data_IF_301975450268
#
_entry.id   IF_301975450268
#
_cell.length_a   1.000
_cell.length_b   1.000
_cell.length_c   1.000
_cell.angle_alpha   90.00
_cell.angle_beta   90.00
_cell.angle_gamma   90.00
#
_symmetry.space_group_name_H-M   'P 1'
#
loop_
_entity.id
_entity.type
_entity.pdbx_description
1 polymer ?
#
# COMPACT_ATOMS: atom_id res chain seq x y z
N UNK A 1 2.07 29.84 10.90
CA UNK A 1 2.69 29.28 10.13
C UNK A 1 2.76 27.72 10.45
N UNK A 2 2.29 27.07 9.20
CA UNK A 2 2.08 25.69 9.84
C UNK A 2 3.10 24.85 10.11
N UNK A 3 3.25 23.88 11.30
CA UNK A 3 4.04 22.79 11.38
C UNK A 3 3.39 21.53 11.23
N UNK A 4 4.56 20.69 10.56
CA UNK A 4 4.26 19.02 10.63
C UNK A 4 4.75 18.27 12.04
N UNK A 5 3.84 17.91 12.67
CA UNK A 5 4.41 17.09 14.49
C UNK A 5 4.33 15.74 13.35
N UNK A 6 4.91 14.97 14.17
CA UNK A 6 4.63 13.13 13.89
C UNK A 6 3.63 13.24 14.78
N UNK A 7 2.79 11.76 13.55
CA UNK A 7 1.29 11.57 14.53
C UNK A 7 1.49 10.86 15.87
N UNK A 8 2.65 10.16 15.97
CA UNK A 8 2.84 9.35 17.46
C UNK A 8 2.79 10.04 18.39
N UNK A 9 3.31 11.61 18.15
CA UNK A 9 2.88 12.73 19.29
C UNK A 9 1.22 12.99 20.05
N UNK A 10 0.31 12.50 19.00
CA UNK A 10 -0.83 12.83 19.03
C UNK A 10 -1.77 11.22 19.61
N UNK A 11 -0.93 10.14 19.66
CA UNK A 11 -1.89 9.02 19.89
C UNK A 11 -1.25 8.32 20.75
N UNK A 12 -1.64 8.32 22.21
CA UNK A 12 -1.61 7.53 23.13
C UNK A 12 -1.66 6.17 23.11
N UNK A 13 -1.60 5.51 21.74
CA UNK A 13 -1.85 3.88 21.83
C UNK A 13 -0.20 2.96 22.09
N UNK A 14 -0.55 2.17 22.76
CA UNK A 14 0.93 1.06 22.95
C UNK A 14 1.03 0.23 22.31
N UNK A 15 0.48 0.14 21.16
CA UNK A 15 0.12 -0.63 20.00
C UNK A 15 1.04 -0.51 18.99
N UNK A 16 2.16 -1.18 18.44
CA UNK A 16 3.32 -1.19 17.34
C UNK A 16 2.72 -0.95 16.29
N UNK A 17 1.68 -0.36 15.55
CA UNK A 17 0.96 0.24 14.31
C UNK A 17 2.06 1.33 14.03
N UNK A 18 3.12 1.39 13.00
CA UNK A 18 4.52 1.56 12.36
C UNK A 18 3.77 2.78 12.33
N UNK A 19 3.38 4.10 12.78
CA UNK A 19 2.68 5.04 12.15
C UNK A 19 3.80 6.48 12.22
N UNK A 20 5.30 5.72 11.85
CA UNK A 20 6.41 6.10 11.71
C UNK A 20 6.58 7.61 10.87
N UNK A 21 6.10 7.40 10.13
CA UNK A 21 5.94 8.09 8.19
C UNK A 21 4.74 8.63 8.32
N UNK A 22 3.76 8.75 9.23
CA UNK A 22 2.70 9.81 9.50
C UNK A 22 2.93 11.32 10.30
N UNK A 23 2.19 12.19 9.74
CA UNK A 23 2.48 13.32 10.55
C UNK A 23 1.23 14.17 10.11
N UNK A 24 0.98 15.04 11.03
CA UNK A 24 -0.06 15.96 11.40
C UNK A 24 0.63 17.24 11.01
N UNK A 25 -0.37 18.00 9.79
CA UNK A 25 -0.46 19.22 9.94
C UNK A 25 -0.72 19.91 10.71
N UNK A 26 -0.45 20.85 11.22
CA UNK A 26 -0.71 21.80 12.15
C UNK A 26 -0.62 23.33 12.24
N UNK A 27 -1.60 24.28 12.84
CA UNK A 27 -1.94 25.45 12.94
C UNK A 27 -1.04 26.13 13.72
N UNK A 28 -1.10 27.34 13.86
CA UNK A 28 0.10 28.13 15.04
C UNK A 28 -0.35 28.03 16.51
N UNK A 29 -1.90 27.72 16.57
CA UNK A 29 -2.24 26.94 18.16
C UNK A 29 -2.30 25.61 18.52
N UNK A 30 -1.79 24.68 17.38
CA UNK A 30 -1.45 23.12 17.32
C UNK A 30 -3.02 22.56 17.01
N UNK A 31 -3.85 23.26 16.39
CA UNK A 31 -4.54 22.45 15.94
C UNK A 31 -4.34 21.81 14.65
N UNK A 32 -5.12 20.64 14.34
CA UNK A 32 -4.77 19.55 13.10
C UNK A 32 -5.65 20.24 11.96
N UNK A 33 -4.80 20.47 10.82
CA UNK A 33 -5.48 20.53 9.67
C UNK A 33 -5.16 19.96 8.83
N UNK A 34 -4.14 18.83 8.57
CA UNK A 34 -4.60 17.16 7.72
C UNK A 34 -3.66 16.55 7.98
N UNK A 35 -3.53 15.71 7.09
CA UNK A 35 -2.50 14.62 7.45
C UNK A 35 -1.37 14.23 6.31
N UNK A 36 -0.14 14.03 6.66
CA UNK A 36 1.03 13.73 5.38
C UNK A 36 0.88 11.91 5.88
N UNK A 37 0.77 11.18 4.93
CA UNK A 37 1.30 9.73 5.12
C UNK A 37 2.46 9.79 4.37
N UNK A 38 3.43 9.02 4.58
CA UNK A 38 4.36 7.42 3.79
C UNK A 38 3.35 6.74 2.81
N UNK A 39 4.16 6.83 1.54
CA UNK A 39 3.38 5.96 0.80
C UNK A 39 2.65 4.57 1.25
N UNK A 40 3.79 4.25 1.55
CA UNK A 40 3.16 2.43 2.84
C UNK A 40 1.89 2.45 3.77
N UNK A 41 2.14 3.65 4.29
CA UNK A 41 1.38 4.18 5.46
C UNK A 41 0.02 4.65 5.12
N UNK A 42 0.25 5.33 3.66
CA UNK A 42 -1.22 5.69 3.32
C UNK A 42 -1.76 4.35 2.30
N UNK A 43 -1.07 3.67 1.98
CA UNK A 43 -2.00 2.43 1.13
C UNK A 43 -2.60 1.45 2.50
N UNK A 44 -1.89 1.41 3.35
CA UNK A 44 -2.36 0.44 4.51
C UNK A 44 -3.62 0.82 5.10
N UNK A 45 -3.75 2.56 5.28
CA UNK A 45 -4.66 2.94 5.56
C UNK A 45 -5.82 2.36 4.60
N UNK A 46 -5.48 2.79 3.30
CA UNK A 46 -6.71 2.98 2.21
C UNK A 46 -7.15 1.32 2.26
N UNK A 47 -6.47 0.21 2.31
CA UNK A 47 -6.58 -0.89 2.67
C UNK A 47 -7.63 -1.42 3.79
N UNK A 48 -7.52 -0.66 5.01
CA UNK A 48 -8.43 -1.38 6.43
C UNK A 48 -9.48 -0.17 6.02
N UNK A 49 -9.77 0.93 4.98
CA UNK A 49 -10.81 1.39 4.53
C UNK A 49 -11.99 0.28 4.02
N UNK A 50 -11.09 -0.22 2.73
CA UNK A 50 -11.23 -0.80 1.70
C UNK A 50 -11.93 -2.32 2.01
N UNK A 51 -11.31 -3.14 3.11
CA UNK A 51 -11.86 -3.97 3.79
C UNK A 51 -13.18 -4.00 4.91
N UNK A 52 -13.28 -2.88 5.50
CA UNK A 52 -14.24 -2.02 6.37
C UNK A 52 -16.02 -2.33 5.19
N UNK A 53 -15.41 -1.09 4.29
CA UNK A 53 -16.31 -1.31 3.15
C UNK A 53 -16.87 -2.52 2.74
N UNK A 54 -16.35 -3.22 1.86
CA UNK A 54 -16.50 -4.33 1.42
C UNK A 54 -17.23 -5.50 2.49
N UNK A 55 -16.79 -5.63 4.00
CA UNK A 55 -17.42 -6.55 4.60
C UNK A 55 -19.38 -5.81 5.04
N UNK A 56 -19.15 -4.27 4.39
CA UNK A 56 -20.29 -3.73 4.73
C UNK A 56 -21.38 -3.68 3.41
N UNK A 57 -21.05 -4.13 2.24
CA UNK A 57 -21.45 -4.13 1.06
C UNK A 57 -21.85 -5.54 0.37
N UNK A 58 -23.42 -5.99 0.26
CA UNK A 58 -23.49 -6.84 -0.05
C UNK A 58 -23.53 -7.43 -1.58
N UNK A 59 -23.53 -6.07 -2.00
CA UNK A 59 -23.55 -5.90 -3.77
C UNK A 59 -22.01 -6.41 -4.12
N UNK A 60 -21.79 -7.03 -5.23
CA UNK A 60 -20.27 -7.31 -5.92
C UNK A 60 -20.04 -5.49 -6.66
N UNK A 61 -21.08 -5.23 -7.35
CA UNK A 61 -20.66 -4.37 -8.49
C UNK A 61 -20.54 -2.80 -7.57
N UNK A 62 -20.73 -3.09 -6.06
CA UNK A 62 -20.70 -1.78 -5.77
C UNK A 62 -19.13 -1.81 -4.72
N UNK A 63 -19.19 -3.25 -3.64
CA UNK A 63 -17.53 -3.68 -3.75
C UNK A 63 -16.22 -3.34 -4.30
N UNK A 64 -16.58 -3.61 -5.88
CA UNK A 64 -15.91 -3.28 -6.96
C UNK A 64 -15.86 -1.77 -7.24
N UNK A 65 -17.01 -1.22 -7.04
CA UNK A 65 -17.04 0.27 -7.82
C UNK A 65 -16.63 1.31 -6.04
N UNK A 66 -16.05 0.92 -4.92
CA UNK A 66 -14.97 0.95 -3.86
C UNK A 66 -13.92 2.80 -4.05
N UNK A 67 -14.27 3.54 -3.66
CA UNK A 67 -13.17 4.99 -4.24
C UNK A 67 -11.58 4.18 -3.76
N UNK A 68 -11.74 3.45 -2.03
CA UNK A 68 -10.45 3.25 -1.49
C UNK A 68 -9.60 2.34 -2.46
N UNK A 69 -10.27 1.24 -2.72
CA UNK A 69 -9.86 0.09 -3.73
C UNK A 69 -9.36 0.74 -5.09
N UNK A 70 -9.96 1.75 -5.55
CA UNK A 70 -9.63 2.21 -6.41
C UNK A 70 -8.67 3.24 -6.52
N UNK A 71 -8.42 3.96 -5.78
CA UNK A 71 -6.95 4.63 -4.88
C UNK A 71 -5.64 3.92 -5.01
N UNK A 72 -6.08 2.67 -4.00
CA UNK A 72 -4.98 1.77 -4.08
C UNK A 72 -4.59 1.87 -5.38
N UNK A 73 -5.39 1.01 -6.34
CA UNK A 73 -4.97 0.58 -7.59
C UNK A 73 -4.23 1.74 -8.51
N UNK A 74 -4.74 2.91 -8.13
CA UNK A 74 -3.87 3.98 -9.13
C UNK A 74 -2.61 4.46 -8.39
N UNK A 75 -2.08 4.33 -6.94
CA UNK A 75 -1.09 4.71 -6.48
C UNK A 75 -0.18 3.15 -7.27
N UNK A 76 -0.85 1.75 -6.92
CA UNK A 76 0.28 1.07 -7.35
C UNK A 76 0.48 0.46 -8.35
N UNK A 77 -0.59 0.96 -9.58
CA UNK A 77 0.06 1.74 -10.82
C UNK A 77 1.57 2.71 -11.45
N UNK A 78 1.60 3.13 -10.38
CA UNK A 78 2.65 4.27 -10.43
C UNK A 78 3.80 3.85 -9.37
N UNK A 79 3.86 3.05 -8.91
CA UNK A 79 5.02 2.25 -7.84
C UNK A 79 5.79 1.73 -9.04
N UNK A 80 7.46 2.09 -8.61
CA UNK A 80 8.21 1.78 -9.52
C UNK A 80 8.60 -0.04 -9.28
N UNK A 81 8.42 -0.58 -9.90
CA UNK A 81 8.48 -2.36 -10.32
C UNK A 81 10.00 -2.41 -9.53
N UNK A 82 10.20 -3.63 -8.83
CA UNK A 82 11.03 -3.59 -8.06
C UNK A 82 12.21 -4.31 -9.32
N UNK A 83 13.30 -3.68 -9.35
CA UNK A 83 14.54 -4.26 -10.88
C UNK A 83 14.74 -5.48 -10.32
N UNK A 84 14.75 -5.91 -9.19
CA UNK A 84 14.89 -7.52 -9.38
C UNK A 84 14.23 -8.07 -9.80
N UNK A 85 13.01 -7.98 -9.51
CA UNK A 85 11.92 -8.99 -9.84
C UNK A 85 11.60 -8.78 -10.97
N UNK A 86 11.40 -7.87 -11.84
CA UNK A 86 11.64 -6.92 -13.47
C UNK A 86 12.29 -8.20 -14.24
N UNK A 87 14.17 -8.31 -13.67
CA UNK A 87 14.94 -8.48 -14.25
C UNK A 87 14.67 -10.65 -14.32
N UNK A 88 14.37 -10.98 -12.60
CA UNK A 88 13.98 -12.08 -12.59
C UNK A 88 12.94 -12.91 -13.61
N UNK A 89 12.03 -12.11 -13.65
CA UNK A 89 10.95 -12.34 -14.10
C UNK A 89 11.17 -12.17 -15.77
N UNK A 90 11.68 -11.42 -16.23
CA UNK A 90 12.45 -11.63 -17.73
C UNK A 90 13.24 -12.71 -17.90
N UNK A 91 14.04 -13.13 -17.17
CA UNK A 91 14.99 -14.61 -17.37
C UNK A 91 14.01 -15.62 -17.00
N UNK A 92 12.87 -15.70 -16.07
CA UNK A 92 11.99 -17.05 -16.25
C UNK A 92 11.37 -16.96 -17.51
N UNK A 93 10.54 -15.73 -18.40
CA UNK A 93 10.15 -15.84 -19.67
C UNK A 93 10.78 -16.19 -20.51
N UNK A 94 12.08 -15.90 -20.74
CA UNK A 94 12.84 -15.78 -21.49
C UNK A 94 13.34 -18.23 -21.76
N UNK A 95 13.46 -18.01 -20.55
CA UNK A 95 13.83 -19.91 -19.78
C UNK A 95 12.24 -20.15 -20.52
N UNK A 96 11.22 -20.14 -19.71
CA UNK A 96 10.02 -21.06 -20.19
C UNK A 96 9.54 -21.08 -21.86
N UNK A 97 9.95 -19.63 -22.45
CA UNK A 97 10.08 -20.04 -24.11
C UNK A 97 11.21 -21.09 -25.16
N UNK A 98 12.60 -21.10 -23.97
CA UNK A 98 13.08 -22.47 -24.72
C UNK A 98 12.72 -23.58 -23.73
N UNK A 99 12.35 -23.90 -23.28
CA UNK A 99 11.75 -25.22 -22.72
C UNK A 99 10.67 -25.56 -22.53
N UNK A 100 9.96 -24.21 -22.96
CA UNK A 100 7.96 -24.83 -23.10
C UNK A 100 7.85 -25.09 -21.51
N UNK A 101 8.38 -25.09 -20.42
CA UNK A 101 8.04 -25.35 -19.10
C UNK A 101 8.64 -24.36 -18.26
N UNK A 102 8.28 -23.87 -17.07
CA UNK A 102 8.52 -23.07 -15.88
C UNK A 102 8.63 -24.10 -14.58
N UNK A 103 9.45 -24.11 -14.18
CA UNK A 103 9.53 -25.36 -12.77
C UNK A 103 8.50 -24.41 -11.29
N UNK A 104 7.66 -24.89 -11.08
CA UNK A 104 6.78 -24.01 -9.77
C UNK A 104 7.73 -23.08 -8.72
N UNK A 105 8.90 -24.10 -8.31
CA UNK A 105 10.22 -24.47 -7.48
C UNK A 105 10.88 -22.46 -7.97
N UNK A 106 10.84 -22.09 -9.18
CA UNK A 106 11.55 -21.10 -9.61
C UNK A 106 10.73 -20.01 -9.26
N UNK A 107 8.99 -19.88 -9.88
CA UNK A 107 8.07 -19.08 -9.50
C UNK A 107 7.62 -18.76 -8.30
N UNK A 108 8.28 -19.60 -7.10
CA UNK A 108 8.08 -19.35 -5.37
C UNK A 108 8.71 -18.63 -5.32
N UNK A 109 10.70 -18.60 -5.34
CA UNK A 109 11.61 -18.58 -4.95
C UNK A 109 11.52 -16.92 -5.60
N UNK A 110 11.11 -16.52 -7.06
CA UNK A 110 10.91 -15.04 -7.22
C UNK A 110 9.94 -14.42 -6.59
N UNK A 111 8.86 -14.64 -5.83
CA UNK A 111 7.52 -13.43 -5.30
C UNK A 111 7.95 -13.46 -4.19
N UNK A 112 8.84 -14.36 -3.67
CA UNK A 112 9.36 -14.48 -1.50
C UNK A 112 8.25 -13.90 -1.11
N UNK A 113 7.24 -14.74 -1.22
CA UNK A 113 6.69 -15.21 0.21
C UNK A 113 7.07 -16.31 1.35
#
# INVERSE_FOLDING_TARGET
MNKLIPFKKFTKSENNLSLSDASVVVDKDNNPLGFVFGRDSFISLCTVIDDEFEKRVNDPKKAFDNPAGKLIDLIEEKLPVNPKFASDLKSSIKNAKKTRWIPLEEVAQSLNV
#
